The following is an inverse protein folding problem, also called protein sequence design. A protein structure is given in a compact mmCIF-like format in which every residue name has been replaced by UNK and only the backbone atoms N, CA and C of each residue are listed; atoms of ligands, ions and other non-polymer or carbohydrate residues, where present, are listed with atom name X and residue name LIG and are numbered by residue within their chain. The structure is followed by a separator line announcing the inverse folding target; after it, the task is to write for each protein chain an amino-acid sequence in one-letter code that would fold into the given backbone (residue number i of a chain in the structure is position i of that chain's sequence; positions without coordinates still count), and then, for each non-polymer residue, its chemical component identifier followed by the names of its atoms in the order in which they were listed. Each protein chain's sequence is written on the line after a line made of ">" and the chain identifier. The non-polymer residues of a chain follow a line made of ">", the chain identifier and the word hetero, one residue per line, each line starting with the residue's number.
data_IF_401063233191
#
_entry.id   IF_401063233191
#
_cell.length_a   1.000
_cell.length_b   1.000
_cell.length_c   1.000
_cell.angle_alpha   90.00
_cell.angle_beta   90.00
_cell.angle_gamma   90.00
#
_symmetry.space_group_name_H-M   'P 1'
#
loop_
_entity.id
_entity.type
_entity.pdbx_description
1 polymer ?
#
# COMPACT_ATOMS: atom_id res chain seq x y z
N UNK A 1 1.86 -3.77 -16.20
CA UNK A 1 1.47 -4.44 -15.35
C UNK A 1 0.68 -5.67 -14.81
N UNK A 2 1.41 -6.36 -15.35
CA UNK A 2 -0.14 -7.39 -15.59
C UNK A 2 -0.40 -8.33 -14.67
N UNK A 3 0.00 -7.96 -13.27
CA UNK A 3 -0.53 -8.64 -11.76
C UNK A 3 -0.04 -7.86 -10.71
N UNK A 4 -1.12 -7.42 -9.42
CA UNK A 4 -0.28 -6.97 -8.40
C UNK A 4 1.26 -7.51 -7.79
N UNK A 5 1.74 -6.51 -7.39
CA UNK A 5 3.17 -7.12 -7.21
C UNK A 5 2.80 -7.22 -5.57
N UNK A 6 2.83 -8.99 -5.62
CA UNK A 6 2.58 -9.56 -3.91
C UNK A 6 4.59 -9.92 -3.43
N UNK A 7 5.31 -9.67 -4.63
CA UNK A 7 6.55 -9.86 -3.83
C UNK A 7 7.42 -9.20 -3.14
N UNK A 8 8.21 -9.42 -2.13
CA UNK A 8 9.05 -8.56 -1.16
C UNK A 8 9.01 -7.47 -1.74
N UNK A 9 9.22 -6.16 -0.93
CA UNK A 9 8.61 -6.62 0.54
C UNK A 9 7.48 -6.24 0.57
N UNK A 10 6.09 -6.22 -0.66
CA UNK A 10 4.76 -6.46 -0.07
C UNK A 10 3.99 -7.66 0.30
N UNK A 11 5.09 -8.73 0.71
CA UNK A 11 4.72 -9.70 0.64
C UNK A 11 4.45 -9.69 2.60
N UNK A 12 4.75 -8.20 3.20
CA UNK A 12 4.87 -8.36 4.59
C UNK A 12 3.86 -7.42 5.29
N UNK A 13 3.78 -6.55 4.61
CA UNK A 13 3.13 -5.08 4.47
C UNK A 13 2.51 -4.90 3.33
N UNK A 14 1.41 -4.47 3.25
CA UNK A 14 0.89 -3.56 2.32
C UNK A 14 1.39 -2.34 1.83
N UNK A 15 1.92 -1.80 2.67
CA UNK A 15 2.77 0.02 2.49
C UNK A 15 4.08 -0.31 2.81
N UNK A 16 5.28 -0.69 2.51
CA UNK A 16 6.51 -0.74 2.46
C UNK A 16 7.33 0.14 2.60
N UNK A 17 6.95 1.39 1.35
CA UNK A 17 7.28 2.50 1.25
C UNK A 17 6.74 3.25 2.32
N UNK A 18 5.49 3.78 2.86
CA UNK A 18 5.12 4.19 4.16
C UNK A 18 5.88 4.13 5.80
N UNK A 19 5.93 2.61 5.76
CA UNK A 19 6.75 2.29 6.55
C UNK A 19 8.37 2.34 6.83
N UNK A 20 8.97 2.38 5.87
CA UNK A 20 10.07 2.68 5.46
C UNK A 20 10.88 3.68 5.85
N UNK A 21 9.79 4.36 5.15
CA UNK A 21 10.17 6.20 5.28
C UNK A 21 9.67 6.60 7.22
N UNK A 22 8.80 6.14 7.69
CA UNK A 22 8.39 6.58 8.99
C UNK A 22 9.75 6.14 10.26
N UNK A 23 10.27 4.78 9.51
CA UNK A 23 11.57 4.13 9.85
C UNK A 23 12.66 5.42 10.07
N UNK A 24 12.39 5.74 8.60
CA UNK A 24 14.12 6.45 8.59
C UNK A 24 13.89 7.90 9.58
N UNK A 25 12.28 8.48 9.44
CA UNK A 25 11.98 9.42 10.37
C UNK A 25 12.60 9.54 11.70
N UNK A 26 11.89 8.40 12.30
CA UNK A 26 12.35 7.58 13.75
C UNK A 26 13.72 7.76 13.81
N UNK A 27 14.73 6.90 12.71
CA UNK A 27 15.65 7.18 13.34
C UNK A 27 16.91 8.64 12.94
N UNK A 28 16.02 9.20 12.21
CA UNK A 28 17.18 10.43 12.27
C UNK A 28 16.09 10.96 13.67
N UNK A 29 15.38 11.28 14.20
CA UNK A 29 14.61 11.21 15.36
C UNK A 29 15.45 10.80 17.05
N UNK A 30 15.93 9.52 16.59
CA UNK A 30 16.91 9.19 17.86
C UNK A 30 18.28 9.71 17.81
N UNK A 31 19.04 9.53 16.89
CA UNK A 31 20.17 10.24 16.15
C UNK A 31 20.50 11.65 17.19
N UNK A 32 19.32 12.30 16.55
CA UNK A 32 19.15 13.91 16.89
C UNK A 32 19.05 13.74 18.80
N UNK A 33 18.42 12.84 18.80
CA UNK A 33 17.65 12.81 20.69
C UNK A 33 16.71 13.68 20.95
N UNK A 34 16.36 14.46 20.18
CA UNK A 34 15.16 16.01 20.17
C UNK A 34 13.65 15.34 19.85
N UNK A 35 13.43 15.68 21.51
CA UNK A 35 11.55 15.01 21.35
C UNK A 35 10.51 15.99 20.50
N UNK A 36 10.70 17.16 19.50
CA UNK A 36 10.13 17.14 18.52
C UNK A 36 10.64 16.17 16.95
N UNK A 37 11.86 15.34 17.33
CA UNK A 37 12.05 14.66 16.04
C UNK A 37 10.81 13.49 15.79
N UNK A 38 10.41 13.00 17.70
CA UNK A 38 10.00 12.21 17.97
C UNK A 38 7.96 12.53 18.15
N UNK A 39 8.13 13.87 18.05
CA UNK A 39 6.63 14.34 17.38
C UNK A 39 6.34 14.59 15.68
N UNK A 40 7.59 14.61 15.33
CA UNK A 40 7.13 14.75 13.66
C UNK A 40 7.29 13.67 13.43
N UNK A 41 7.69 12.23 13.82
CA UNK A 41 7.75 11.71 13.22
C UNK A 41 6.20 10.90 13.14
N UNK A 42 5.88 11.19 14.32
CA UNK A 42 4.20 10.42 14.79
C UNK A 42 3.24 11.06 14.12
N UNK A 43 3.66 12.62 14.07
CA UNK A 43 2.42 13.11 12.79
C UNK A 43 2.60 12.62 11.58
N UNK A 44 4.00 12.33 10.87
CA UNK A 44 4.09 11.83 9.49
C UNK A 44 3.16 10.47 9.47
N UNK A 45 3.42 9.86 10.46
CA UNK A 45 3.33 8.26 10.77
C UNK A 45 1.00 8.58 10.80
N UNK A 46 0.24 9.65 11.66
CA UNK A 46 -0.83 9.81 11.69
C UNK A 46 -0.95 10.09 9.84
N UNK A 47 -0.52 10.72 9.41
CA UNK A 47 -0.71 11.27 8.25
C UNK A 47 -0.77 9.86 6.82
N UNK A 48 0.21 9.49 6.85
CA UNK A 48 0.53 8.14 6.48
C UNK A 48 -0.86 7.09 6.76
N UNK A 49 -1.29 7.10 7.61
CA UNK A 49 -2.20 5.73 8.02
C UNK A 49 -3.70 6.40 7.65
N UNK A 50 -3.67 7.62 6.96
CA UNK A 50 -4.66 8.34 6.47
C UNK A 50 -5.01 8.05 5.12
N UNK A 51 -3.29 8.46 4.81
CA UNK A 51 -3.19 8.15 3.47
C UNK A 51 -3.59 6.65 3.19
N UNK A 52 -3.39 5.84 3.55
CA UNK A 52 -3.45 4.45 3.20
C UNK A 52 -4.54 3.78 3.38
N UNK A 53 -5.62 4.39 4.18
CA UNK A 53 -7.19 3.96 4.63
C UNK A 53 -7.71 4.85 3.29
N UNK A 54 -7.21 5.63 2.02
CA UNK A 54 -7.77 5.92 0.98
C UNK A 54 -7.17 5.19 -0.20
N UNK A 55 -5.79 4.82 -0.06
CA UNK A 55 -4.93 4.39 -1.27
C UNK A 55 -5.06 2.47 -0.93
N UNK A 56 -5.36 1.69 -0.38
CA UNK A 56 -5.34 0.27 -0.08
C UNK A 56 -7.21 0.32 -0.80
N UNK A 57 -8.41 0.67 -0.27
CA UNK A 57 -9.50 0.69 -0.55
C UNK A 57 -9.69 0.82 -2.33
N UNK A 58 -8.91 1.76 -2.95
CA UNK A 58 -8.83 2.04 -4.64
C UNK A 58 -8.33 1.27 -4.98
N UNK A 59 -7.07 0.83 -4.57
CA UNK A 59 -5.99 -0.48 -5.11
C UNK A 59 -6.65 -1.34 -5.03
N UNK A 60 -7.68 -2.50 -3.91
CA UNK A 60 -8.28 -3.48 -4.20
C UNK A 60 -9.33 -3.00 -5.07
N UNK A 61 -10.17 -2.12 -5.00
CA UNK A 61 -11.37 -1.91 -6.04
C UNK A 61 -11.18 -2.25 -7.25
N UNK A 62 -9.69 -1.92 -7.95
CA UNK A 62 -9.33 -1.87 -9.65
C UNK A 62 -9.06 -3.49 -9.60
N UNK A 63 -8.60 -3.81 -8.50
CA UNK A 63 -7.77 -5.41 -8.72
C UNK A 63 -9.28 -6.40 -9.07
N UNK A 64 -10.08 -5.88 -8.25
CA UNK A 64 -11.50 -6.41 -7.59
C UNK A 64 -12.16 -6.27 -9.46
N UNK A 65 -12.55 -5.03 -10.19
CA UNK A 65 -13.05 -4.66 -11.36
C UNK A 65 -12.95 -5.62 -12.47
N UNK A 66 -11.31 -5.44 -12.39
CA UNK A 66 -10.36 -6.50 -13.20
C UNK A 66 -10.44 -8.07 -13.83
N UNK A 67 -10.79 -8.50 -11.72
CA UNK A 67 -11.12 -9.84 -12.16
C UNK A 67 -12.22 -10.49 -12.34
N UNK A 68 -13.07 -9.54 -12.60
CA UNK A 68 -14.83 -9.31 -12.45
C UNK A 68 -14.85 -9.45 -13.94
N UNK A 69 -13.78 -8.46 -14.64
CA UNK A 69 -14.22 -8.13 -16.20
C UNK A 69 -13.23 -9.51 -16.60
N UNK A 70 -12.13 -10.05 -15.95
CA UNK A 70 -11.87 -11.52 -16.77
C UNK A 70 -12.41 -12.68 -16.59
N UNK A 71 -12.96 -12.52 -15.45
CA UNK A 71 -14.15 -14.19 -15.36
C UNK A 71 -15.41 -13.84 -16.36
N UNK A 72 -15.61 -12.57 -16.32
CA UNK A 72 -17.08 -12.19 -17.85
C UNK A 72 -16.07 -12.80 -18.87
N UNK A 73 -15.01 -12.01 -19.53
CA UNK A 73 -14.17 -12.50 -20.65
C UNK A 73 -14.31 -14.09 -20.94
N UNK A 74 -14.04 -14.33 -19.82
CA UNK A 74 -13.41 -16.21 -19.65
C UNK A 74 -14.76 -16.90 -20.01
N UNK A 75 -16.15 -16.26 -19.85
CA UNK A 75 -17.35 -16.91 -19.88
C UNK A 75 -17.87 -16.26 -20.93
N UNK A 76 -17.80 -15.61 -21.50
CA UNK A 76 -17.78 -15.49 -22.68
C UNK A 76 -17.32 -16.20 -24.57
N UNK A 77 -16.00 -16.37 -23.58
CA UNK A 77 -15.41 -16.93 -24.88
C UNK A 77 -16.06 -18.50 -24.68
N UNK A 78 -16.39 -19.35 -23.48
CA UNK A 78 -16.87 -20.60 -23.57
C UNK A 78 -18.12 -20.95 -23.32
N UNK A 79 -19.10 -19.82 -23.86
CA UNK A 79 -20.68 -19.92 -24.81
C UNK A 79 -20.68 -20.06 -26.37
N UNK A 80 -19.12 -19.54 -26.68
CA UNK A 80 -19.15 -19.39 -28.61
C UNK A 80 -18.38 -20.57 -29.25
N UNK A 81 -18.28 -21.70 -28.01
CA UNK A 81 -17.66 -22.77 -28.45
C UNK A 81 -18.93 -24.14 -28.34
#
# INVERSE_FOLDING_TARGET
>A
MDNMVSGFPFNLTDAPMYHGSTCSFLGTAILYGKPAGFLLTGWVYIVYQIALSYENPFTSAIYAKRDRARAAAGASSKKSM
#
